data_IF_777529364030
#
_entry.id   IF_777529364030
#
_cell.length_a   1.000
_cell.length_b   1.000
_cell.length_c   1.000
_cell.angle_alpha   90.00
_cell.angle_beta   90.00
_cell.angle_gamma   90.00
#
_symmetry.space_group_name_H-M   'P 1'
#
loop_
_entity.id
_entity.type
_entity.pdbx_description
1 polymer ?
#
# COMPACT_ATOMS: atom_id res chain seq x y z
N UNK A 1 -12.96 3.58 -9.12
CA UNK A 1 -13.17 4.01 -8.52
C UNK A 1 -11.94 2.62 -7.66
N UNK A 2 -10.83 2.76 -7.05
CA UNK A 2 -9.94 1.64 -6.53
C UNK A 2 -10.15 1.95 -4.92
N UNK A 3 -10.78 1.26 -4.15
CA UNK A 3 -10.70 1.07 -2.90
C UNK A 3 -9.51 0.68 -2.13
N UNK A 4 -8.40 1.33 -1.51
CA UNK A 4 -7.11 1.28 -0.99
C UNK A 4 -7.47 1.54 0.91
N UNK A 5 -6.84 0.03 1.56
CA UNK A 5 -6.96 0.32 2.88
C UNK A 5 -5.87 1.16 3.54
N UNK A 6 -6.30 2.35 4.68
CA UNK A 6 -5.86 2.74 4.95
C UNK A 6 -5.22 2.46 6.30
N UNK A 7 -3.80 2.52 6.49
CA UNK A 7 -2.69 2.11 7.75
C UNK A 7 -3.36 2.75 9.14
N UNK A 8 -3.02 2.12 10.57
CA UNK A 8 -3.36 3.11 11.67
C UNK A 8 -2.56 4.12 11.38
N UNK A 9 -1.23 4.83 11.07
CA UNK A 9 -0.93 5.80 10.98
C UNK A 9 -1.41 6.78 10.17
N UNK A 10 -1.70 6.05 8.86
CA UNK A 10 -2.45 7.16 7.80
C UNK A 10 -4.09 8.03 8.45
N UNK A 11 -4.73 7.13 9.12
CA UNK A 11 -6.00 7.34 9.63
C UNK A 11 -5.82 8.13 10.81
N UNK A 12 -4.64 8.32 11.43
CA UNK A 12 -4.05 8.93 12.66
C UNK A 12 -4.47 10.48 12.20
N UNK A 13 -3.86 10.71 10.39
CA UNK A 13 -4.19 11.85 9.91
C UNK A 13 -5.34 12.34 8.98
N UNK A 14 -6.10 11.68 9.03
CA UNK A 14 -7.31 11.93 8.24
C UNK A 14 -8.10 11.85 9.41
N UNK A 15 -7.84 11.52 10.31
CA UNK A 15 -9.38 10.99 11.42
C UNK A 15 -9.69 12.80 11.85
N UNK A 16 -8.50 13.58 12.56
CA UNK A 16 -8.51 14.84 12.76
C UNK A 16 -9.97 15.83 11.74
N UNK A 17 -9.11 15.50 10.50
CA UNK A 17 -9.59 16.25 9.27
C UNK A 17 -11.05 15.97 9.01
N UNK A 18 -11.80 14.68 8.96
CA UNK A 18 -12.84 14.58 8.53
C UNK A 18 -13.49 14.56 10.09
N UNK A 19 -13.26 14.68 11.01
CA UNK A 19 -13.91 14.97 12.20
C UNK A 19 -14.67 16.50 12.13
N UNK A 20 -13.92 17.57 11.57
CA UNK A 20 -13.85 18.73 11.71
C UNK A 20 -15.05 19.31 10.45
N UNK A 21 -14.89 18.10 9.44
CA UNK A 21 -15.70 18.19 8.07
C UNK A 21 -17.08 17.19 7.41
N UNK A 22 -17.92 17.88 6.84
CA UNK A 22 -19.20 17.15 6.67
C UNK A 22 -18.99 16.77 5.40
N UNK A 23 -18.52 17.85 4.42
CA UNK A 23 -18.32 17.84 2.91
C UNK A 23 -17.45 18.62 2.50
N UNK A 24 -16.81 18.08 1.27
CA UNK A 24 -15.37 18.27 0.45
C UNK A 24 -14.34 17.47 0.05
N UNK A 25 -13.33 18.33 -0.64
CA UNK A 25 -12.24 17.42 -0.58
C UNK A 25 -11.55 17.13 0.58
N UNK A 26 -10.70 16.01 1.32
CA UNK A 26 -9.87 16.17 2.27
C UNK A 26 -8.29 16.77 2.42
N UNK A 27 -8.38 16.94 1.25
CA UNK A 27 -7.31 17.74 0.80
C UNK A 27 -7.16 18.61 -0.59
N UNK A 28 -7.88 19.90 -0.26
CA UNK A 28 -8.18 20.63 -0.89
C UNK A 28 -7.13 21.35 -2.12
N UNK A 29 -6.17 20.87 -2.52
CA UNK A 29 -4.93 21.37 -3.17
C UNK A 29 -4.62 20.96 -4.22
N UNK A 30 -4.10 21.74 -5.28
CA UNK A 30 -3.53 21.35 -6.61
C UNK A 30 -2.59 20.96 -6.67
N UNK A 31 -2.43 19.56 -7.55
CA UNK A 31 -1.23 18.46 -7.34
C UNK A 31 -0.08 19.50 -8.22
N UNK A 32 0.32 20.37 -8.60
CA UNK A 32 1.46 20.75 -9.05
C UNK A 32 1.48 21.78 -7.84
N UNK A 33 0.75 22.57 -6.91
CA UNK A 33 1.18 22.98 -5.78
C UNK A 33 1.83 22.18 -4.39
N UNK A 34 1.15 21.15 -4.32
CA UNK A 34 1.95 20.27 -3.97
C UNK A 34 3.43 19.34 -4.21
N UNK A 35 3.42 19.21 -5.41
CA UNK A 35 4.66 19.14 -6.07
C UNK A 35 5.65 20.20 -5.70
N UNK A 36 5.34 21.34 -6.30
CA UNK A 36 6.16 22.18 -5.87
C UNK A 36 6.49 22.96 -4.73
N UNK A 37 5.82 22.71 -3.98
CA UNK A 37 6.08 22.81 -2.26
C UNK A 37 6.61 21.68 -1.66
N UNK A 38 6.78 20.19 -2.21
CA UNK A 38 7.40 19.65 -1.52
C UNK A 38 9.10 19.71 -2.17
N UNK A 39 9.12 20.00 -3.18
CA UNK A 39 10.63 20.27 -3.74
C UNK A 39 11.20 21.46 -3.30
N UNK A 40 10.34 22.41 -3.02
CA UNK A 40 10.85 23.98 -1.97
C UNK A 40 11.28 23.24 -0.71
N UNK A 41 10.62 22.46 0.47
CA UNK A 41 11.20 21.79 1.47
C UNK A 41 11.92 21.02 1.36
N UNK A 42 12.42 19.92 0.32
CA UNK A 42 13.94 19.04 -0.02
C UNK A 42 15.00 20.11 -0.02
N UNK A 43 14.55 21.20 -0.94
CA UNK A 43 15.98 22.44 -1.08
C UNK A 43 16.34 22.79 0.14
N UNK A 44 15.13 23.55 1.26
CA UNK A 44 15.14 24.16 2.48
C UNK A 44 16.13 22.91 3.22
N UNK A 45 15.35 21.62 3.43
CA UNK A 45 16.73 20.62 4.04
C UNK A 45 17.54 20.15 3.87
N UNK A 46 17.85 20.50 2.54
CA UNK A 46 19.42 19.96 1.69
C UNK A 46 19.39 18.92 1.32
N UNK A 47 17.88 18.27 0.85
CA UNK A 47 17.82 16.75 0.31
C UNK A 47 18.23 16.91 -0.90
N UNK A 48 18.81 16.47 -1.76
CA UNK A 48 19.27 16.23 -2.98
C UNK A 48 18.02 15.36 -3.64
N UNK A 49 18.52 14.88 -5.10
CA UNK A 49 17.22 14.31 -6.09
C UNK A 49 15.91 13.34 -5.78
N UNK A 50 15.40 13.75 -4.84
CA UNK A 50 13.84 13.51 -3.76
C UNK A 50 12.70 13.80 -4.51
N UNK A 51 11.85 13.52 -5.26
CA UNK A 51 10.69 14.03 -5.98
C UNK A 51 9.34 12.95 -5.21
N UNK A 52 8.61 14.15 -5.43
CA UNK A 52 7.04 13.39 -4.52
C UNK A 52 6.48 12.05 -4.90
N UNK A 53 6.89 11.73 -6.48
CA UNK A 53 6.58 10.09 -6.88
C UNK A 53 7.51 8.82 -5.83
N UNK A 54 8.74 9.49 -5.95
CA UNK A 54 9.76 8.62 -5.13
C UNK A 54 9.21 8.47 -3.62
N UNK A 55 8.36 8.75 -3.30
CA UNK A 55 7.36 8.26 -1.72
C UNK A 55 6.94 7.18 -1.89
N UNK A 56 6.33 7.56 -3.24
CA UNK A 56 5.33 5.79 -3.77
C UNK A 56 6.51 4.58 -3.98
N UNK A 57 7.34 4.77 -4.21
CA UNK A 57 8.51 4.22 -4.79
C UNK A 57 9.26 3.49 -3.56
N UNK A 58 9.52 4.39 -2.49
CA UNK A 58 10.28 4.06 -1.45
C UNK A 58 8.68 3.10 -0.27
N UNK A 59 7.70 3.67 -0.66
CA UNK A 59 6.53 3.25 0.62
C UNK A 59 6.71 1.58 -0.68
N UNK A 60 6.21 1.06 -1.48
CA UNK A 60 6.10 0.00 -2.19
C UNK A 60 7.75 -0.87 -1.93
N UNK A 61 8.72 -0.40 -1.89
CA UNK A 61 10.01 -1.14 -1.29
C UNK A 61 9.66 -1.42 0.22
N UNK A 62 9.22 -0.74 0.60
CA UNK A 62 9.18 -0.85 2.51
C UNK A 62 8.49 -2.09 2.04
N UNK A 63 7.09 -1.93 1.74
CA UNK A 63 5.88 -3.58 1.98
C UNK A 63 6.29 -4.62 1.64
N UNK A 64 7.33 -4.66 0.66
CA UNK A 64 8.10 -5.79 0.06
C UNK A 64 9.19 -6.24 1.52
N UNK A 65 10.19 -5.11 2.13
CA UNK A 65 10.76 -5.56 2.90
C UNK A 65 10.12 -5.71 4.54
N UNK A 66 9.06 -5.62 4.58
CA UNK A 66 7.53 -5.79 5.86
C UNK A 66 7.65 -7.18 5.37
N UNK A 67 7.48 -8.60 4.16
CA UNK A 67 7.27 -9.97 3.91
C UNK A 67 5.84 -9.79 3.35
N UNK A 68 5.18 -8.53 3.05
CA UNK A 68 4.06 -8.24 2.43
C UNK A 68 4.15 -8.56 0.78
N UNK A 69 2.98 -9.91 0.44
CA UNK A 69 2.96 -10.61 -1.22
C UNK A 69 2.63 -9.39 -1.98
N UNK A 70 2.77 -9.61 -3.13
CA UNK A 70 2.74 -8.65 -4.27
C UNK A 70 1.09 -8.66 -4.51
N UNK A 71 0.19 -9.06 -3.92
CA UNK A 71 -0.81 -8.80 -4.02
C UNK A 71 -1.56 -7.55 -2.95
N UNK A 72 -0.99 -7.95 -1.80
CA UNK A 72 -1.36 -7.08 -0.72
C UNK A 72 -0.63 -5.86 -0.76
N UNK A 73 0.93 -5.71 -1.47
CA UNK A 73 1.38 -4.71 -1.90
C UNK A 73 0.74 -3.83 -2.71
N UNK A 74 0.14 -4.54 -4.30
CA UNK A 74 -0.34 -4.07 -5.15
C UNK A 74 -1.92 -3.30 -4.45
N UNK A 75 -2.81 -4.14 -3.29
CA UNK A 75 -3.71 -3.48 -2.94
C UNK A 75 -3.58 -1.95 -2.18
N UNK A 76 -2.31 -2.31 -1.39
CA UNK A 76 -2.10 -0.91 -0.47
C UNK A 76 -1.35 -0.02 -1.17
N UNK A 77 -0.87 0.08 -2.63
CA UNK A 77 -0.18 1.29 -3.37
C UNK A 77 -1.05 1.68 -4.11
N UNK A 78 -2.03 1.06 -4.51
CA UNK A 78 -3.14 1.47 -5.73
C UNK A 78 -2.52 1.19 -7.07
N UNK A 79 -1.46 0.21 -6.98
CA UNK A 79 -1.11 0.18 -8.57
C UNK A 79 -2.35 -0.94 -9.08
N UNK A 80 -2.87 -0.33 -10.43
CA UNK A 80 -4.14 -1.57 -11.21
C UNK A 80 -3.22 -2.33 -11.88
N UNK A 81 -1.97 -2.70 -12.08
CA UNK A 81 -1.24 -3.39 -12.78
C UNK A 81 -0.22 -3.99 -12.39
N UNK A 82 0.00 -5.46 -12.36
CA UNK A 82 1.43 -6.31 -11.75
C UNK A 82 2.75 -5.55 -12.56
N UNK A 83 2.30 -5.43 -13.60
CA UNK A 83 3.60 -5.50 -14.33
C UNK A 83 4.77 -3.94 -13.49
N UNK A 84 3.95 -3.25 -13.17
CA UNK A 84 4.50 -1.87 -12.40
C UNK A 84 4.86 -2.12 -11.34
N UNK A 85 4.63 -3.17 -10.45
CA UNK A 85 5.26 -3.71 -9.29
C UNK A 85 6.57 -4.82 -9.58
N UNK A 86 6.40 -5.23 -10.29
CA UNK A 86 7.52 -5.79 -11.05
C UNK A 86 9.02 -5.67 -10.99
N UNK A 87 9.29 -4.10 -10.87
CA UNK A 87 9.91 -3.27 -10.48
C UNK A 87 11.00 -3.29 -9.10
N UNK A 88 10.01 -3.75 -8.33
CA UNK A 88 10.44 -4.03 -6.85
C UNK A 88 10.27 -5.26 -6.22
N UNK A 89 9.99 -6.33 -7.06
CA UNK A 89 10.58 -8.19 -7.14
C UNK A 89 11.58 -8.59 -7.26
N UNK A 90 12.80 -7.53 -6.91
CA UNK A 90 14.19 -8.14 -6.93
C UNK A 90 14.25 -9.72 -6.84
N UNK A 91 13.64 -10.86 -6.77
CA UNK A 91 13.03 -12.22 -6.34
C UNK A 91 14.70 -12.72 -7.26
N UNK A 92 15.37 -12.99 -6.23
CA UNK A 92 16.85 -14.08 -6.88
C UNK A 92 16.38 -15.63 -6.29
N UNK A 93 16.97 -16.01 -7.18
CA UNK A 93 16.37 -17.47 -7.61
C UNK A 93 16.88 -18.38 -6.03
N UNK A 94 17.72 -17.29 -4.93
CA UNK A 94 18.23 -18.35 -3.85
C UNK A 94 16.73 -17.81 -2.92
N UNK A 95 16.12 -16.94 -3.61
CA UNK A 95 14.70 -16.45 -2.59
C UNK A 95 13.57 -18.18 -2.81
N UNK A 96 13.41 -18.15 -4.03
CA UNK A 96 12.84 -19.18 -4.26
C UNK A 96 13.08 -20.78 -4.08
N UNK A 97 14.81 -21.18 -3.73
CA UNK A 97 14.48 -21.77 -2.98
C UNK A 97 14.30 -22.14 -1.57
N UNK A 98 14.55 -20.80 -0.66
CA UNK A 98 14.39 -21.03 0.89
C UNK A 98 12.35 -20.75 1.05
N UNK A 99 11.66 -20.08 0.16
CA UNK A 99 10.17 -20.37 -0.55
C UNK A 99 9.89 -21.77 0.02
N UNK A 100 10.63 -22.71 -0.85
CA UNK A 100 10.28 -24.14 -0.93
C UNK A 100 10.88 -24.99 0.66
N UNK A 101 11.60 -24.35 1.35
CA UNK A 101 12.41 -24.63 2.42
C UNK A 101 11.05 -24.60 3.72
N UNK A 102 10.60 -23.01 3.67
CA UNK A 102 9.80 -22.39 4.85
C UNK A 102 8.76 -23.75 4.24
N UNK A 103 8.05 -24.45 5.68
CA UNK A 103 6.88 -24.87 5.36
C UNK A 103 5.72 -23.31 5.59
N UNK A 104 5.00 -23.20 4.06
CA UNK A 104 3.62 -22.37 4.04
C UNK A 104 2.88 -22.17 5.67
N UNK A 105 3.17 -21.32 6.48
CA UNK A 105 1.92 -21.09 7.24
C UNK A 105 0.58 -21.47 6.92
N UNK A 106 -0.09 -22.56 7.46
CA UNK A 106 -1.48 -22.76 6.87
C UNK A 106 -2.13 -21.32 7.06
N UNK A 107 -2.79 -20.68 5.96
CA UNK A 107 -4.29 -20.06 5.88
C UNK A 107 -5.12 -20.76 6.18
N UNK A 108 -5.93 -20.01 6.86
CA UNK A 108 -7.24 -20.24 7.58
C UNK A 108 -8.52 -20.99 6.41
N UNK A 109 -8.52 -22.34 6.65
CA UNK A 109 -9.12 -23.03 6.00
C UNK A 109 -10.59 -22.84 6.17
N UNK A 110 -11.11 -21.73 4.77
CA UNK A 110 -12.61 -21.43 5.33
C UNK A 110 -13.35 -23.02 3.57
N UNK A 111 -12.72 -24.32 4.15
CA UNK A 111 -13.84 -25.03 3.75
C UNK A 111 -15.64 -24.46 3.76
N UNK A 112 -16.30 -24.97 2.50
CA UNK A 112 -17.15 -24.55 2.14
C UNK A 112 -18.63 -24.93 2.88
N UNK A 113 -19.53 -24.19 2.66
CA UNK A 113 -21.17 -24.88 2.31
C UNK A 113 -21.65 -26.47 2.35
N UNK A 114 -22.56 -25.87 3.20
CA UNK A 114 -23.62 -27.39 3.20
C UNK A 114 -24.93 -26.86 3.98
N UNK A 115 -26.15 -26.80 3.08
CA UNK A 115 -27.14 -26.47 4.13
C UNK A 115 -27.71 -27.77 4.31
N UNK A 116 -28.69 -27.86 5.04
CA UNK A 116 -29.73 -28.98 5.89
C UNK A 116 -31.11 -28.51 6.24
N UNK A 117 -32.24 -28.81 5.64
CA UNK A 117 -33.81 -28.30 5.88
C UNK A 117 -33.44 -29.35 6.77
N UNK A 118 -34.35 -28.80 7.88
CA UNK A 118 -35.92 -29.86 8.70
C UNK A 118 -36.61 -29.04 10.03
N UNK A 119 -37.59 -28.93 9.75
CA UNK A 119 -38.71 -28.68 10.44
C UNK A 119 -38.43 -28.19 11.75
N UNK A 120 -39.45 -27.16 12.11
CA UNK A 120 -40.48 -26.90 12.87
C UNK A 120 -41.84 -26.23 12.68
#
# INVERSE_FOLDING_TARGET
AQTVPLLPDSWAIVEPIIAERKTGFLFPYDARSVSASFTRACTAMGIDDLHFHDLRHRAAAQFFRMGLGIPQVALLTGHKTWAMLRRYTAIKPEDVHNAIKKPASPAPDKAGQQGGDREA
#
